data_IF_768985667248
#
_entry.id   IF_768985667248
#
_cell.length_a   1.000
_cell.length_b   1.000
_cell.length_c   1.000
_cell.angle_alpha   90.00
_cell.angle_beta   90.00
_cell.angle_gamma   90.00
#
_symmetry.space_group_name_H-M   'P 1'
#
loop_
_entity.id
_entity.type
_entity.pdbx_description
1 polymer ?
#
# COMPACT_ATOMS: atom_id res chain seq x y z
N UNK A 1 -14.80 -12.16 -9.37
CA UNK A 1 -14.44 -12.57 -8.00
C UNK A 1 -13.21 -12.86 -7.60
N UNK A 2 -12.42 -11.71 -8.23
CA UNK A 2 -11.03 -11.52 -7.57
C UNK A 2 -10.55 -11.07 -6.57
N UNK A 3 -10.65 -11.52 -5.53
CA UNK A 3 -10.41 -11.03 -4.07
C UNK A 3 -8.73 -10.69 -4.35
N UNK A 4 -8.51 -8.94 -4.45
CA UNK A 4 -7.70 -7.54 -4.57
C UNK A 4 -7.14 -7.82 -2.84
N UNK A 5 -5.70 -9.08 -2.97
CA UNK A 5 -5.79 -9.63 -1.59
C UNK A 5 -4.59 -8.25 -1.58
N UNK A 6 -5.07 -7.61 -0.06
CA UNK A 6 -4.26 -6.59 0.41
C UNK A 6 -2.65 -6.86 0.38
N UNK A 7 -1.85 -6.48 -0.09
CA UNK A 7 -0.27 -7.16 0.28
C UNK A 7 0.03 -6.04 1.10
N UNK A 8 0.46 -7.05 2.20
CA UNK A 8 1.26 -6.42 3.42
C UNK A 8 2.45 -6.23 3.30
N UNK A 9 2.57 -5.14 3.67
CA UNK A 9 4.09 -4.31 3.46
C UNK A 9 4.21 -3.82 4.75
N UNK A 10 5.52 -4.13 5.18
CA UNK A 10 6.46 -3.89 6.26
C UNK A 10 7.69 -2.74 6.01
N UNK A 11 7.97 -1.93 6.51
CA UNK A 11 8.92 -1.16 6.65
C UNK A 11 9.89 -0.48 7.77
N UNK A 12 11.06 -1.16 8.69
CA UNK A 12 12.12 -1.38 9.00
C UNK A 12 13.37 -0.50 9.03
N UNK A 13 13.44 0.29 10.10
CA UNK A 13 14.24 1.45 10.57
C UNK A 13 14.94 1.18 11.68
N UNK A 14 16.87 1.15 11.10
CA UNK A 14 17.47 0.08 12.40
C UNK A 14 17.34 0.72 13.47
N UNK A 15 17.13 -0.28 14.48
CA UNK A 15 17.00 -0.21 16.23
C UNK A 15 15.61 0.14 15.93
N UNK A 16 14.68 0.65 15.30
CA UNK A 16 13.09 0.94 15.47
C UNK A 16 12.42 -0.17 15.56
N UNK A 17 11.12 0.00 16.26
CA UNK A 17 9.86 -1.08 15.98
C UNK A 17 9.53 -0.85 14.43
N UNK A 18 8.77 -2.20 13.86
CA UNK A 18 8.39 -2.54 12.42
C UNK A 18 7.02 -1.92 12.65
N UNK A 19 6.86 -1.36 10.94
CA UNK A 19 5.84 -0.82 10.76
C UNK A 19 5.30 -2.18 9.96
N UNK A 20 3.93 -2.46 10.80
CA UNK A 20 3.04 -3.57 9.63
C UNK A 20 2.39 -2.93 9.21
N UNK A 21 1.94 -2.24 8.10
CA UNK A 21 0.90 -1.93 6.97
C UNK A 21 0.28 -2.93 6.03
N UNK A 22 -0.93 -1.93 5.40
CA UNK A 22 -1.27 -2.58 3.82
C UNK A 22 -1.20 -1.85 3.11
N UNK A 23 -1.24 -1.37 1.92
CA UNK A 23 -1.13 -0.61 0.97
C UNK A 23 -2.72 -1.29 -0.18
N UNK A 24 -3.05 -0.16 -0.78
CA UNK A 24 -4.28 -0.19 -1.46
C UNK A 24 -4.16 -0.28 -3.09
N UNK A 25 -4.48 -0.44 -3.92
CA UNK A 25 -4.14 -0.33 -5.64
C UNK A 25 -5.45 1.05 -5.59
N UNK A 26 -5.60 2.08 -6.42
CA UNK A 26 -6.36 3.13 -7.02
C UNK A 26 -7.37 2.61 -7.46
N UNK A 27 -9.30 3.27 -7.63
CA UNK A 27 -10.15 2.70 -8.69
C UNK A 27 -10.57 1.46 -8.15
N UNK A 28 -9.72 0.55 -6.88
CA UNK A 28 -10.41 -1.27 -6.97
C UNK A 28 -11.35 -0.66 -6.47
N UNK A 29 -13.03 -1.38 -6.94
CA UNK A 29 -13.92 -1.18 -6.01
C UNK A 29 -13.89 -1.95 -4.62
N UNK A 30 -13.41 -2.59 -4.40
CA UNK A 30 -12.77 -3.30 -3.11
C UNK A 30 -12.74 -2.50 -2.21
N UNK A 31 -12.33 -1.12 -2.69
CA UNK A 31 -11.72 -0.21 -1.77
C UNK A 31 -13.11 0.69 -0.73
N UNK A 32 -14.07 0.48 -1.06
CA UNK A 32 -15.40 0.75 -0.54
C UNK A 32 -16.02 -0.16 -0.04
N UNK A 33 -15.29 -1.10 0.52
CA UNK A 33 -16.34 -1.96 0.84
C UNK A 33 -15.08 -2.89 2.27
N UNK A 34 -13.93 -2.39 2.23
CA UNK A 34 -12.98 -2.69 3.07
C UNK A 34 -12.87 -1.37 4.06
N UNK A 35 -13.10 -2.79 5.58
CA UNK A 35 -13.58 -1.49 6.22
C UNK A 35 -12.08 -0.31 6.87
N UNK A 36 -10.61 -1.18 6.75
CA UNK A 36 -9.39 -0.78 6.88
C UNK A 36 -8.74 0.13 5.62
N UNK A 37 -9.96 0.32 4.92
CA UNK A 37 -9.37 1.31 3.60
C UNK A 37 -8.85 2.86 4.13
N UNK A 38 -7.44 3.35 4.06
CA UNK A 38 -6.99 4.55 3.92
C UNK A 38 -6.68 5.18 3.36
N UNK A 39 -7.21 6.39 2.26
CA UNK A 39 -6.73 6.68 1.28
C UNK A 39 -4.96 6.71 1.24
N UNK A 40 -4.71 7.55 2.56
CA UNK A 40 -3.23 7.36 2.66
C UNK A 40 -2.28 6.14 2.43
N UNK A 41 -3.18 5.44 2.34
CA UNK A 41 -1.88 3.93 1.76
C UNK A 41 -2.25 3.74 -0.05
N UNK A 42 -2.92 4.49 -0.42
CA UNK A 42 -2.86 4.60 -1.65
C UNK A 42 -1.56 4.27 -2.39
N UNK A 43 -1.11 3.41 -3.49
CA UNK A 43 0.13 3.46 -4.28
C UNK A 43 -0.45 4.56 -5.46
N UNK A 44 0.70 5.22 -5.91
CA UNK A 44 1.12 5.88 -7.14
C UNK A 44 1.06 4.88 -8.18
N UNK A 45 0.05 4.49 -9.39
CA UNK A 45 0.08 3.48 -10.31
C UNK A 45 0.17 3.75 -11.74
N UNK A 46 0.99 3.91 -12.47
CA UNK A 46 0.92 4.15 -13.95
C UNK A 46 1.15 2.73 -15.01
N UNK A 47 1.32 2.88 -16.19
CA UNK A 47 1.41 2.09 -16.85
C UNK A 47 2.67 2.30 -17.71
N UNK A 48 3.45 0.91 -17.36
CA UNK A 48 4.83 0.58 -17.99
C UNK A 48 5.47 -0.44 -18.64
N UNK A 49 6.28 -0.58 -19.62
CA UNK A 49 6.53 -1.31 -20.83
C UNK A 49 6.15 -2.66 -20.86
N UNK A 50 5.70 -3.58 -19.45
CA UNK A 50 5.60 -4.36 -19.36
C UNK A 50 4.89 -5.43 -18.28
N UNK A 51 3.63 -3.85 -18.41
CA UNK A 51 2.34 -3.79 -16.95
C UNK A 51 2.45 -2.38 -15.82
N UNK A 52 2.08 -2.95 -15.10
CA UNK A 52 1.84 -1.81 -14.27
C UNK A 52 3.12 -1.34 -13.19
N UNK A 53 3.62 -0.04 -13.05
CA UNK A 53 4.41 0.20 -11.77
C UNK A 53 4.08 0.97 -11.11
N UNK A 54 4.09 0.66 -9.64
CA UNK A 54 3.22 1.37 -8.66
C UNK A 54 4.83 1.72 -7.75
N UNK A 55 4.31 2.91 -7.23
CA UNK A 55 5.56 3.22 -6.34
C UNK A 55 4.30 3.97 -5.02
N UNK A 56 5.47 3.91 -3.67
CA UNK A 56 4.83 4.13 -2.21
C UNK A 56 5.66 4.99 -1.62
N UNK A 57 6.13 5.52 -0.75
CA UNK A 57 6.95 6.37 0.15
C UNK A 57 6.48 5.95 1.36
N UNK A 58 7.37 5.53 2.75
CA UNK A 58 6.92 5.31 3.50
C UNK A 58 7.78 6.70 4.63
N UNK A 59 6.60 7.46 5.16
CA UNK A 59 6.98 8.07 6.21
C UNK A 59 7.07 7.45 7.36
N UNK A 60 8.42 7.52 8.86
CA UNK A 60 8.48 6.97 9.32
C UNK A 60 8.64 8.18 10.73
N UNK A 61 8.00 8.57 11.45
CA UNK A 61 8.18 9.47 12.68
C UNK A 61 9.40 8.82 13.76
N UNK A 62 10.65 9.18 13.59
CA UNK A 62 11.26 8.47 14.60
C UNK A 62 11.54 9.17 15.61
N UNK A 63 12.34 8.87 16.60
CA UNK A 63 12.60 9.67 18.17
C UNK A 63 13.69 10.04 17.99
#
# INVERSE_FOLDING_TARGET
MLLTRPGASAALAPNQPILTTQLYFPGEPGNNWDQIFDPALLMAVQDGPKGKIATFGFVLNLP
#
